data_IF_280645651499
#
_entry.id   IF_280645651499
#
_cell.length_a   1.000
_cell.length_b   1.000
_cell.length_c   1.000
_cell.angle_alpha   90.00
_cell.angle_beta   90.00
_cell.angle_gamma   90.00
#
_symmetry.space_group_name_H-M   'P 1'
#
loop_
_entity.id
_entity.type
_entity.pdbx_description
1 polymer ?
#
# COMPACT_ATOMS: atom_id res chain seq x y z
N UNK A 1 -65.08 -30.68 -24.42
CA UNK A 1 -63.72 -30.58 -25.05
C UNK A 1 -63.11 -29.71 -25.76
N UNK A 2 -62.11 -29.13 -25.34
CA UNK A 2 -61.59 -27.55 -25.42
C UNK A 2 -62.03 -26.68 -24.49
N UNK A 3 -61.05 -26.23 -23.40
CA UNK A 3 -59.49 -25.79 -23.74
C UNK A 3 -59.31 -25.46 -22.57
N UNK A 4 -57.84 -26.07 -22.07
CA UNK A 4 -56.97 -25.27 -20.28
C UNK A 4 -56.44 -24.13 -21.07
N UNK A 5 -56.37 -22.96 -20.99
CA UNK A 5 -55.54 -21.87 -21.29
C UNK A 5 -54.96 -21.98 -19.16
N UNK A 6 -53.47 -22.32 -19.27
CA UNK A 6 -52.86 -22.85 -18.42
C UNK A 6 -52.13 -20.83 -18.06
N UNK A 7 -52.06 -19.99 -16.95
CA UNK A 7 -51.63 -19.48 -16.45
C UNK A 7 -50.07 -19.70 -15.79
N UNK A 8 -49.15 -18.65 -16.71
CA UNK A 8 -48.23 -18.14 -16.11
C UNK A 8 -47.49 -18.25 -15.09
N UNK A 9 -46.57 -18.97 -14.93
CA UNK A 9 -45.21 -18.31 -13.66
C UNK A 9 -44.14 -18.84 -14.08
N UNK A 10 -43.36 -17.49 -14.14
CA UNK A 10 -41.91 -17.67 -14.73
C UNK A 10 -41.11 -18.55 -13.79
N UNK A 11 -40.06 -19.26 -13.89
CA UNK A 11 -39.02 -20.12 -13.28
C UNK A 11 -38.22 -18.84 -12.47
N UNK A 12 -37.95 -18.95 -10.89
CA UNK A 12 -36.81 -18.32 -10.30
C UNK A 12 -35.62 -18.79 -11.10
N UNK A 13 -34.70 -18.11 -11.62
CA UNK A 13 -33.37 -17.85 -12.02
C UNK A 13 -32.67 -17.64 -10.41
N UNK A 14 -32.28 -18.31 -9.18
CA UNK A 14 -31.47 -18.25 -8.81
C UNK A 14 -29.91 -18.64 -9.04
N UNK A 15 -29.93 -17.68 -9.31
CA UNK A 15 -28.38 -17.09 -10.72
C UNK A 15 -27.03 -16.46 -9.06
N UNK A 16 -26.86 -17.19 -7.93
CA UNK A 16 -26.03 -16.38 -6.84
C UNK A 16 -24.77 -15.52 -7.66
N UNK A 17 -25.37 -14.64 -8.35
CA UNK A 17 -24.47 -13.37 -8.82
C UNK A 17 -23.19 -12.89 -8.33
N UNK A 18 -22.15 -14.40 -8.08
CA UNK A 18 -20.64 -13.69 -7.73
C UNK A 18 -20.11 -12.73 -8.18
N UNK A 19 -20.29 -11.32 -7.14
CA UNK A 19 -19.81 -10.45 -7.44
C UNK A 19 -18.68 -10.72 -7.73
N UNK A 20 -18.34 -10.49 -9.03
CA UNK A 20 -16.83 -10.44 -9.37
C UNK A 20 -16.46 -9.44 -8.89
N UNK A 21 -15.64 -8.89 -7.85
CA UNK A 21 -15.01 -7.84 -6.97
C UNK A 21 -13.70 -7.61 -8.08
N UNK A 22 -14.49 -6.60 -9.05
CA UNK A 22 -13.35 -5.85 -9.93
C UNK A 22 -12.13 -5.90 -8.92
N UNK A 23 -10.97 -6.07 -9.44
CA UNK A 23 -9.79 -5.57 -9.18
C UNK A 23 -9.48 -4.00 -8.87
N UNK A 24 -9.76 -3.77 -7.88
CA UNK A 24 -9.40 -1.87 -7.65
C UNK A 24 -7.91 -2.06 -8.04
N UNK A 25 -7.78 -0.72 -9.01
CA UNK A 25 -6.22 -0.41 -9.60
C UNK A 25 -5.93 -0.21 -7.69
N UNK A 26 -4.51 -0.99 -7.75
CA UNK A 26 -3.76 -0.93 -6.28
C UNK A 26 -3.17 0.63 -6.75
N UNK A 27 -4.09 1.43 -6.10
CA UNK A 27 -2.85 2.72 -6.43
C UNK A 27 -1.44 2.47 -5.88
N UNK A 28 -0.50 2.94 -6.80
CA UNK A 28 0.87 2.90 -6.15
C UNK A 28 1.29 2.97 -4.52
N UNK A 29 1.27 2.13 -4.14
CA UNK A 29 1.91 1.93 -2.72
C UNK A 29 3.30 2.56 -2.58
N UNK A 30 3.99 3.44 -1.72
CA UNK A 30 5.14 3.54 -1.70
C UNK A 30 5.75 2.62 -1.11
N UNK A 31 7.05 2.53 -1.65
CA UNK A 31 7.77 1.24 -1.00
C UNK A 31 8.90 1.88 -0.13
N UNK A 32 9.29 1.50 0.77
CA UNK A 32 9.48 1.70 1.94
C UNK A 32 11.23 1.07 2.21
N UNK A 33 12.46 1.73 2.30
CA UNK A 33 13.75 1.51 2.06
C UNK A 33 14.28 1.95 3.04
N UNK A 34 15.89 1.20 4.06
CA UNK A 34 16.71 2.14 4.75
C UNK A 34 17.53 1.74 4.48
N UNK A 35 18.72 2.17 4.09
CA UNK A 35 20.12 2.59 4.05
C UNK A 35 21.50 3.27 5.16
N UNK A 36 22.15 2.43 5.82
CA UNK A 36 23.09 2.27 6.61
C UNK A 36 24.39 3.22 5.90
N UNK A 37 24.37 4.56 6.39
CA UNK A 37 25.85 5.26 5.75
C UNK A 37 26.86 5.62 7.03
N UNK A 38 27.61 5.63 6.49
CA UNK A 38 28.93 5.82 7.88
C UNK A 38 28.89 6.75 8.56
N UNK A 39 28.35 7.94 8.74
CA UNK A 39 27.72 9.18 8.42
C UNK A 39 27.20 10.14 7.81
N UNK A 40 26.46 11.16 8.69
CA UNK A 40 25.24 11.71 8.03
C UNK A 40 25.53 13.48 7.70
N UNK A 41 25.19 14.73 6.91
CA UNK A 41 25.57 15.55 7.34
C UNK A 41 25.17 16.37 8.44
N UNK A 42 25.83 17.03 8.92
CA UNK A 42 25.45 17.70 10.86
C UNK A 42 25.30 17.16 11.47
N UNK A 43 25.56 15.52 11.67
CA UNK A 43 25.67 14.75 12.88
C UNK A 43 24.15 13.89 13.50
N UNK A 44 23.26 14.25 11.83
CA UNK A 44 22.05 13.36 12.07
C UNK A 44 22.02 12.10 11.95
N UNK A 45 21.44 11.32 12.86
CA UNK A 45 21.03 10.14 12.76
C UNK A 45 20.35 9.54 11.44
N UNK A 46 19.44 10.20 11.01
CA UNK A 46 18.34 9.36 10.05
C UNK A 46 17.87 11.03 8.96
N UNK A 47 18.12 10.62 7.78
CA UNK A 47 17.49 11.34 6.97
C UNK A 47 16.68 11.27 5.99
N UNK A 48 15.44 11.68 5.89
CA UNK A 48 14.09 10.93 4.81
C UNK A 48 14.55 11.78 3.57
N UNK A 49 14.09 10.42 2.56
CA UNK A 49 14.32 11.00 0.93
C UNK A 49 13.17 10.48 0.18
N UNK A 50 12.55 11.01 -0.15
CA UNK A 50 11.17 11.13 -0.75
C UNK A 50 11.18 11.73 -2.16
N UNK A 51 10.53 10.57 -2.88
CA UNK A 51 10.13 10.28 -4.45
C UNK A 51 9.23 9.97 -4.51
N UNK A 52 8.22 10.33 -5.80
CA UNK A 52 7.12 9.37 -6.56
C UNK A 52 7.41 7.93 -6.13
N UNK A 53 6.66 7.58 -5.11
CA UNK A 53 6.36 5.83 -4.68
C UNK A 53 7.56 4.95 -4.32
N UNK A 54 8.28 5.94 -3.96
CA UNK A 54 8.91 5.32 -2.91
C UNK A 54 9.90 6.58 -1.89
N UNK A 55 9.76 5.89 -0.83
CA UNK A 55 10.01 7.02 0.69
C UNK A 55 11.51 5.87 1.57
N UNK A 56 12.78 6.78 1.06
CA UNK A 56 13.53 6.34 1.58
C UNK A 56 14.69 6.60 3.17
N UNK A 57 15.28 5.82 4.40
CA UNK A 57 15.66 6.77 5.51
C UNK A 57 17.19 6.42 5.39
N UNK A 58 18.06 7.34 5.46
CA UNK A 58 18.96 7.29 4.75
C UNK A 58 19.82 7.35 6.93
N UNK A 59 20.61 6.11 6.93
CA UNK A 59 21.12 5.79 8.98
C UNK A 59 21.97 6.48 9.27
N UNK A 60 22.66 6.64 10.14
CA UNK A 60 24.32 6.68 10.20
C UNK A 60 24.38 5.54 11.37
N UNK A 61 25.62 4.63 10.71
CA UNK A 61 26.16 4.05 11.43
C UNK A 61 26.21 4.05 13.08
N UNK A 62 26.59 5.73 12.99
CA UNK A 62 27.16 6.36 14.40
C UNK A 62 26.36 6.27 15.73
N UNK A 63 24.89 6.48 15.04
CA UNK A 63 23.91 6.37 15.94
C UNK A 63 22.96 5.41 15.85
N UNK A 64 22.78 4.66 14.76
CA UNK A 64 21.96 2.91 14.54
C UNK A 64 23.02 1.97 14.24
N UNK A 65 23.04 1.24 15.25
CA UNK A 65 22.72 -0.20 14.46
C UNK A 65 22.35 -1.34 13.81
N UNK A 66 22.60 -2.17 13.40
CA UNK A 66 22.22 -3.08 12.46
C UNK A 66 20.80 -3.80 12.65
N UNK A 67 20.64 -3.68 13.61
CA UNK A 67 19.45 -4.62 14.55
C UNK A 67 18.31 -3.24 14.79
N UNK A 68 18.72 -2.22 14.79
CA UNK A 68 17.69 -1.11 14.77
C UNK A 68 17.05 -0.98 13.54
N UNK A 69 17.53 -0.64 12.78
CA UNK A 69 17.68 -0.64 10.95
C UNK A 69 16.52 -2.04 10.36
N UNK A 70 16.90 -2.87 10.91
CA UNK A 70 16.15 -4.42 10.58
C UNK A 70 14.70 -3.85 11.39
N UNK A 71 14.30 -3.43 12.49
CA UNK A 71 12.84 -3.32 13.17
C UNK A 71 12.64 -2.55 12.97
N UNK A 72 13.23 -1.16 12.20
CA UNK A 72 12.43 0.18 11.39
C UNK A 72 11.89 -0.20 10.34
N UNK A 73 13.05 -0.99 9.37
CA UNK A 73 12.42 -1.57 8.13
C UNK A 73 11.32 -2.55 8.30
N UNK A 74 10.97 -3.35 9.35
CA UNK A 74 9.67 -4.03 9.46
C UNK A 74 8.83 -3.21 10.20
N UNK A 75 9.21 -2.32 10.90
CA UNK A 75 7.55 -1.83 11.54
C UNK A 75 7.36 -0.65 10.37
N UNK A 76 7.89 0.04 9.79
CA UNK A 76 7.55 1.04 8.66
C UNK A 76 7.31 0.87 7.08
N UNK A 77 7.61 -0.65 7.15
CA UNK A 77 7.00 -1.70 5.97
C UNK A 77 5.78 -1.70 6.12
N UNK A 78 5.09 -1.53 7.41
CA UNK A 78 3.96 -1.93 7.65
C UNK A 78 3.22 -0.48 7.05
N UNK A 79 3.40 0.24 7.83
CA UNK A 79 2.83 1.22 8.10
C UNK A 79 2.97 1.92 6.33
N UNK A 80 3.87 1.70 5.94
CA UNK A 80 3.98 2.46 3.95
C UNK A 80 2.81 1.13 3.58
N UNK A 81 3.05 -0.07 3.63
CA UNK A 81 2.45 -0.79 3.05
C UNK A 81 0.75 -0.75 3.42
N UNK A 82 0.25 -0.54 4.43
CA UNK A 82 -0.93 0.20 4.82
C UNK A 82 -1.59 1.35 4.42
N UNK A 83 -0.80 1.83 3.65
CA UNK A 83 -0.91 3.17 3.04
C UNK A 83 -1.30 4.43 4.33
N UNK A 84 -1.02 4.15 5.14
CA UNK A 84 -0.99 5.08 6.41
C UNK A 84 0.17 6.14 6.18
N UNK A 85 1.33 6.03 5.47
CA UNK A 85 2.12 6.88 5.03
C UNK A 85 1.70 7.82 3.87
N UNK A 86 1.63 9.20 4.24
CA UNK A 86 1.29 10.07 3.04
C UNK A 86 2.87 10.52 2.16
N UNK A 87 3.00 10.22 1.05
CA UNK A 87 4.37 11.00 0.81
C UNK A 87 4.60 12.73 0.72
N UNK A 88 5.29 12.97 1.09
CA UNK A 88 5.48 14.31 0.87
C UNK A 88 7.40 15.08 0.16
N UNK A 89 6.93 14.71 -1.07
CA UNK A 89 8.04 15.36 -2.31
C UNK A 89 7.51 16.56 -3.15
N UNK A 90 8.85 17.38 -3.21
CA UNK A 90 8.96 18.64 -4.44
C UNK A 90 8.28 17.77 -5.47
N UNK A 91 6.64 18.34 -5.84
CA UNK A 91 5.76 18.54 -7.09
C UNK A 91 4.80 17.43 -7.14
N UNK A 92 4.45 16.61 -5.43
CA UNK A 92 3.22 16.12 -5.32
C UNK A 92 1.83 16.63 -4.92
N UNK A 93 2.16 18.17 -5.12
CA UNK A 93 0.64 19.23 -5.02
C UNK A 93 1.11 20.07 -6.48
N UNK A 94 -0.03 19.41 -7.20
CA UNK A 94 -0.05 20.48 -8.49
C UNK A 94 -1.46 20.32 -8.89
#
# INVERSE_FOLDING_TARGET
MADEGTEETAEPQDGEGVREESPQPEEPRAEFRMELRDSLPGGRAVIGVEQEGEFMWLASKEHLTQQAVDEFVEQLSLIVNEGWWVQNWPGARS
#
